data_IF_231140342256
#
_entry.id   IF_231140342256
#
_cell.length_a   1.000
_cell.length_b   1.000
_cell.length_c   1.000
_cell.angle_alpha   90.00
_cell.angle_beta   90.00
_cell.angle_gamma   90.00
#
_symmetry.space_group_name_H-M   'P 1'
#
loop_
_entity.id
_entity.type
_entity.pdbx_description
1 polymer ?
#
# COMPACT_ATOMS: atom_id res chain seq x y z
N UNK A 1 5.47 24.43 77.34
CA UNK A 1 5.87 23.28 76.83
C UNK A 1 7.18 24.01 75.69
N UNK A 2 8.26 23.85 76.23
CA UNK A 2 9.06 22.81 75.73
C UNK A 2 10.39 23.12 74.87
N UNK A 3 10.74 24.04 74.48
CA UNK A 3 12.72 24.09 74.87
C UNK A 3 13.12 24.43 73.56
N UNK A 4 14.05 25.61 73.14
CA UNK A 4 15.08 25.35 72.27
C UNK A 4 16.53 24.90 72.54
N UNK A 5 17.33 25.46 71.69
CA UNK A 5 18.20 24.46 70.98
C UNK A 5 19.61 24.30 71.50
N UNK A 6 20.62 23.97 70.52
CA UNK A 6 22.13 24.24 71.15
C UNK A 6 22.86 23.34 70.38
N UNK A 7 24.04 22.64 70.64
CA UNK A 7 24.84 23.47 70.32
C UNK A 7 26.72 23.22 69.51
N UNK A 8 27.74 23.35 68.69
CA UNK A 8 28.87 22.95 68.53
C UNK A 8 30.12 21.63 68.82
N UNK A 9 30.96 21.46 67.84
CA UNK A 9 32.11 20.85 68.59
C UNK A 9 32.77 21.40 68.81
N UNK A 10 33.89 20.93 69.48
CA UNK A 10 35.58 21.43 69.08
C UNK A 10 36.46 20.24 69.26
N UNK A 11 37.22 20.13 68.36
CA UNK A 11 38.64 20.05 68.25
C UNK A 11 39.68 19.27 69.23
N UNK A 12 40.50 18.35 69.44
CA UNK A 12 42.27 18.49 69.65
C UNK A 12 42.56 17.11 68.99
N UNK A 13 43.74 16.82 68.33
CA UNK A 13 45.12 17.83 67.86
C UNK A 13 46.04 16.88 68.39
N UNK A 14 47.53 16.75 67.78
CA UNK A 14 48.76 16.15 68.19
C UNK A 14 49.15 14.62 68.11
N UNK A 15 50.34 14.36 67.89
CA UNK A 15 50.98 14.49 67.08
C UNK A 15 52.41 13.70 66.43
N UNK A 16 53.29 13.81 65.22
CA UNK A 16 53.99 12.79 65.28
C UNK A 16 55.13 11.89 65.99
N UNK A 17 55.31 11.09 65.43
CA UNK A 17 57.01 10.54 65.91
C UNK A 17 57.88 9.67 64.43
N UNK A 18 58.79 9.72 64.72
CA UNK A 18 59.95 9.78 63.51
C UNK A 18 60.43 8.12 63.10
N UNK A 19 60.99 8.20 62.17
CA UNK A 19 62.12 7.39 61.69
C UNK A 19 62.65 6.65 62.04
N UNK A 20 62.81 5.53 61.80
CA UNK A 20 64.60 4.95 61.92
C UNK A 20 65.00 3.63 61.16
N UNK A 21 66.32 4.49 60.44
CA UNK A 21 66.58 3.67 59.09
C UNK A 21 67.44 2.13 59.98
N UNK A 22 67.39 1.32 58.94
CA UNK A 22 68.97 0.19 58.69
C UNK A 22 68.53 -0.73 57.53
N UNK A 23 68.40 -0.22 56.31
CA UNK A 23 69.87 -0.58 55.83
C UNK A 23 70.57 -2.71 56.04
N UNK A 24 70.54 -3.12 54.20
CA UNK A 24 71.55 -3.17 53.85
C UNK A 24 71.62 -4.18 52.90
N UNK A 25 72.21 -4.15 52.20
CA UNK A 25 72.86 -5.27 51.00
C UNK A 25 72.06 -6.31 50.35
N UNK A 26 72.28 -6.61 48.71
CA UNK A 26 73.14 -6.04 48.05
C UNK A 26 73.52 -6.83 46.58
N UNK A 27 73.02 -5.48 45.62
CA UNK A 27 73.14 -6.18 43.90
C UNK A 27 73.02 -7.09 43.30
N UNK A 28 72.59 -6.76 42.40
CA UNK A 28 73.14 -6.93 40.75
C UNK A 28 72.50 -7.83 40.18
N UNK A 29 72.40 -8.44 38.65
CA UNK A 29 72.65 -7.94 37.63
C UNK A 29 71.44 -8.10 36.43
N UNK A 30 70.79 -7.29 35.99
CA UNK A 30 71.24 -6.84 34.51
C UNK A 30 71.07 -8.12 32.97
N UNK A 31 70.44 -6.85 32.27
CA UNK A 31 70.15 -8.17 30.89
C UNK A 31 69.16 -8.80 30.12
N UNK A 32 68.49 -8.25 29.48
CA UNK A 32 68.60 -7.90 27.84
C UNK A 32 69.07 -9.91 27.18
N UNK A 33 68.20 -9.73 26.28
CA UNK A 33 67.03 -9.21 24.63
C UNK A 33 67.10 -9.90 24.07
N UNK A 34 66.17 -10.40 22.76
CA UNK A 34 66.39 -10.71 21.53
C UNK A 34 65.18 -11.47 21.83
N UNK A 35 64.16 -12.29 20.64
CA UNK A 35 64.19 -12.00 19.76
C UNK A 35 63.80 -13.14 18.90
N UNK A 36 63.01 -13.18 17.91
CA UNK A 36 63.34 -14.30 16.90
C UNK A 36 62.64 -15.75 16.86
N UNK A 37 61.34 -16.05 17.08
CA UNK A 37 61.01 -16.01 15.44
C UNK A 37 61.39 -17.37 14.51
N UNK A 38 60.79 -18.23 14.40
CA UNK A 38 60.25 -19.26 13.34
C UNK A 38 59.75 -20.50 13.29
N UNK A 39 58.93 -21.20 13.21
CA UNK A 39 58.44 -22.62 12.38
C UNK A 39 59.19 -23.35 12.05
N UNK A 40 58.35 -24.64 10.96
CA UNK A 40 57.64 -25.52 11.66
C UNK A 40 58.41 -27.18 11.01
N UNK A 41 57.47 -28.00 11.56
CA UNK A 41 57.66 -29.57 10.93
C UNK A 41 58.12 -30.49 12.65
N UNK A 42 57.24 -31.53 12.81
CA UNK A 42 56.32 -32.42 11.80
C UNK A 42 54.94 -33.02 12.58
N UNK A 43 54.23 -33.64 11.58
CA UNK A 43 52.85 -34.39 11.74
C UNK A 43 53.21 -35.31 12.84
N UNK A 44 52.27 -36.07 14.40
CA UNK A 44 51.96 -37.33 13.81
C UNK A 44 50.38 -36.32 14.67
N UNK A 45 49.30 -37.62 14.44
CA UNK A 45 48.07 -37.21 14.55
C UNK A 45 48.12 -38.02 16.00
N UNK A 46 47.64 -37.62 17.16
CA UNK A 46 46.56 -38.14 18.54
C UNK A 46 45.21 -37.49 18.33
N UNK A 47 44.48 -38.35 18.57
CA UNK A 47 42.94 -37.91 18.60
C UNK A 47 42.28 -36.34 19.03
N UNK A 48 41.43 -36.21 18.05
CA UNK A 48 40.83 -34.88 18.37
C UNK A 48 39.75 -36.18 19.34
N UNK A 49 39.28 -35.74 20.77
CA UNK A 49 38.46 -35.89 21.46
C UNK A 49 38.59 -34.86 22.78
N UNK A 50 38.72 -33.20 22.86
CA UNK A 50 39.01 -32.56 23.61
C UNK A 50 38.26 -32.64 25.01
N UNK A 51 38.93 -33.08 25.94
CA UNK A 51 38.15 -32.68 26.98
C UNK A 51 38.82 -30.84 27.69
N UNK A 52 38.03 -30.31 27.64
CA UNK A 52 38.01 -29.01 28.16
C UNK A 52 36.19 -28.63 29.13
N UNK A 53 36.46 -29.31 30.27
CA UNK A 53 35.03 -29.15 31.09
C UNK A 53 35.02 -27.67 31.04
N UNK A 54 33.79 -27.46 31.03
CA UNK A 54 33.45 -26.07 31.08
C UNK A 54 32.98 -25.42 32.68
N UNK A 55 33.51 -24.62 32.91
CA UNK A 55 32.57 -23.66 34.04
C UNK A 55 32.90 -21.93 33.43
N UNK A 56 32.95 -21.41 31.86
CA UNK A 56 32.52 -19.78 31.90
C UNK A 56 30.87 -19.69 32.33
N UNK A 57 30.51 -19.83 33.22
CA UNK A 57 29.12 -19.11 33.95
C UNK A 57 29.17 -17.42 33.66
N UNK A 58 28.59 -17.12 32.21
CA UNK A 58 28.30 -15.84 32.07
C UNK A 58 27.75 -15.39 30.47
N UNK A 59 26.77 -15.91 30.20
CA UNK A 59 25.62 -15.94 28.85
C UNK A 59 24.15 -15.75 29.47
N UNK A 60 23.49 -14.74 29.71
CA UNK A 60 22.14 -14.34 30.17
C UNK A 60 21.55 -12.72 29.50
N UNK A 61 21.28 -12.10 28.91
CA UNK A 61 20.43 -12.55 28.11
C UNK A 61 19.95 -11.06 26.56
N UNK A 62 20.41 -11.15 25.44
CA UNK A 62 19.78 -9.91 25.05
C UNK A 62 18.19 -9.33 25.11
N UNK A 63 18.27 -8.14 25.10
CA UNK A 63 16.88 -7.53 25.13
C UNK A 63 16.82 -6.53 23.84
N UNK A 64 15.81 -6.90 23.10
CA UNK A 64 15.37 -6.49 22.03
C UNK A 64 14.71 -5.38 22.21
N UNK A 65 15.69 -4.08 21.62
CA UNK A 65 14.74 -2.96 21.00
C UNK A 65 14.66 -2.84 19.27
N UNK A 66 13.50 -4.09 18.94
CA UNK A 66 12.77 -3.89 17.53
C UNK A 66 11.48 -2.39 17.96
N UNK A 67 12.05 -1.42 17.54
CA UNK A 67 10.72 -0.35 17.15
C UNK A 67 9.94 -1.50 16.30
N UNK A 68 9.28 -2.01 16.50
CA UNK A 68 7.97 -2.36 15.57
C UNK A 68 7.42 -1.08 15.36
N UNK A 69 7.61 -1.18 13.56
CA UNK A 69 7.19 -0.70 12.89
C UNK A 69 6.47 -1.65 12.15
N UNK A 70 5.22 -1.59 12.58
CA UNK A 70 4.19 -2.83 12.33
C UNK A 70 4.34 -2.64 10.81
N UNK A 71 4.70 -3.96 10.12
CA UNK A 71 4.49 -4.05 8.55
C UNK A 71 3.00 -3.29 8.74
N UNK A 72 3.27 -2.50 7.55
CA UNK A 72 1.45 -2.18 6.86
C UNK A 72 0.91 -3.11 6.39
N UNK A 73 0.22 -3.85 7.44
CA UNK A 73 -0.98 -5.56 6.61
C UNK A 73 -0.85 -4.95 5.84
N UNK A 74 -0.71 -5.66 4.45
CA UNK A 74 -1.27 -5.71 3.38
C UNK A 74 -2.79 -6.23 3.75
N UNK A 75 -3.78 -5.74 3.40
CA UNK A 75 -5.21 -5.72 3.52
C UNK A 75 -5.21 -6.99 2.38
N UNK A 76 -6.09 -7.74 2.23
CA UNK A 76 -6.36 -8.61 1.11
C UNK A 76 -6.97 -8.24 0.43
N UNK A 77 -6.50 -8.85 -1.02
CA UNK A 77 -6.75 -7.80 -2.29
C UNK A 77 -8.24 -7.76 -2.62
N UNK A 78 -9.61 -6.84 -2.62
CA UNK A 78 -11.01 -6.54 -2.23
C UNK A 78 -11.31 -7.23 -3.82
N UNK A 79 -11.94 -8.14 -3.54
CA UNK A 79 -12.83 -8.46 -5.23
C UNK A 79 -14.04 -8.03 -5.34
N UNK A 80 -13.86 -7.47 -6.78
CA UNK A 80 -14.97 -6.69 -7.02
C UNK A 80 -15.93 -7.57 -8.15
N UNK A 81 -16.12 -9.10 -7.93
CA UNK A 81 -16.57 -10.36 -8.95
C UNK A 81 -16.89 -9.98 -10.16
N UNK A 82 -18.07 -10.01 -10.80
CA UNK A 82 -17.92 -10.09 -12.19
C UNK A 82 -18.85 -8.27 -12.08
N UNK A 83 -18.00 -7.54 -11.10
CA UNK A 83 -18.09 -6.02 -11.78
C UNK A 83 -16.45 -5.55 -12.41
N UNK A 84 -15.14 -6.62 -12.09
CA UNK A 84 -13.92 -6.04 -12.38
C UNK A 84 -13.91 -5.61 -13.57
N UNK A 85 -14.31 -6.30 -14.71
CA UNK A 85 -14.72 -5.73 -16.22
C UNK A 85 -15.23 -4.09 -16.32
N UNK A 86 -15.83 -3.88 -15.50
CA UNK A 86 -16.75 -2.63 -15.71
C UNK A 86 -16.08 -1.07 -15.45
N UNK A 87 -15.76 -0.46 -16.44
CA UNK A 87 -15.45 0.85 -16.54
C UNK A 87 -17.03 1.61 -16.06
N UNK A 88 -17.91 1.10 -16.24
CA UNK A 88 -19.12 1.48 -15.90
C UNK A 88 -20.37 1.18 -15.67
N UNK A 89 -20.82 1.10 -14.79
CA UNK A 89 -22.36 0.26 -14.46
C UNK A 89 -23.01 1.43 -13.33
N UNK A 90 -24.60 1.48 -14.26
CA UNK A 90 -25.48 1.80 -13.81
C UNK A 90 -26.74 1.01 -12.88
N UNK A 91 -27.15 1.48 -12.14
CA UNK A 91 -28.21 0.88 -11.86
C UNK A 91 -29.85 1.26 -12.64
N UNK A 92 -29.89 2.91 -12.76
CA UNK A 92 -30.74 3.03 -13.45
C UNK A 92 -30.81 3.17 -14.33
N UNK A 93 -29.88 4.63 -15.50
CA UNK A 93 -29.32 4.61 -16.47
C UNK A 93 -27.82 4.56 -16.73
N UNK A 94 -27.26 4.50 -18.28
CA UNK A 94 -26.33 5.57 -18.31
C UNK A 94 -26.80 6.61 -19.38
N UNK A 95 -25.46 7.77 -19.04
CA UNK A 95 -25.91 8.68 -20.32
C UNK A 95 -24.31 9.24 -20.64
N UNK A 96 -24.15 9.38 -21.69
CA UNK A 96 -23.32 10.29 -22.36
C UNK A 96 -23.38 11.26 -22.92
N UNK A 97 -22.72 12.66 -22.68
CA UNK A 97 -22.65 13.71 -23.41
C UNK A 97 -21.58 13.59 -24.35
N UNK A 98 -20.86 14.15 -25.67
CA UNK A 98 -19.53 14.39 -25.88
C UNK A 98 -18.64 13.12 -26.31
N UNK A 99 -17.65 13.93 -26.45
CA UNK A 99 -16.63 12.61 -26.96
C UNK A 99 -16.33 11.45 -25.56
N UNK A 100 -16.84 11.10 -25.04
CA UNK A 100 -16.75 9.95 -23.49
C UNK A 100 -15.83 8.54 -24.18
N UNK A 101 -14.69 7.97 -23.58
CA UNK A 101 -14.20 7.12 -23.86
C UNK A 101 -14.32 6.52 -22.55
N UNK A 102 -14.49 5.27 -22.84
CA UNK A 102 -14.53 4.06 -21.86
C UNK A 102 -13.66 2.76 -22.51
N UNK A 103 -12.57 2.78 -21.55
CA UNK A 103 -11.62 1.20 -22.01
C UNK A 103 -12.37 0.20 -20.44
N UNK A 104 -13.18 -0.74 -20.91
CA UNK A 104 -13.74 -1.83 -19.99
C UNK A 104 -15.33 -1.73 -20.65
N UNK A 105 -15.76 -2.79 -20.04
CA UNK A 105 -17.05 -2.98 -20.21
C UNK A 105 -18.30 -1.92 -19.48
N UNK A 106 -19.26 -1.47 -20.48
CA UNK A 106 -20.81 -0.78 -20.04
C UNK A 106 -21.39 -1.59 -19.41
N UNK A 107 -22.29 -0.99 -18.70
CA UNK A 107 -23.48 -2.20 -17.98
C UNK A 107 -24.37 -0.76 -17.20
N UNK A 108 -25.76 -1.58 -16.79
CA UNK A 108 -26.65 -1.21 -16.55
C UNK A 108 -27.92 -2.46 -16.16
N UNK A 109 -28.44 -2.37 -15.27
CA UNK A 109 -29.00 -3.22 -14.47
C UNK A 109 -29.88 -2.57 -13.23
N UNK A 110 -31.05 -3.09 -12.61
CA UNK A 110 -32.12 -3.63 -13.62
C UNK A 110 -32.58 -2.37 -14.28
N UNK A 111 -32.06 -1.37 -14.68
CA UNK A 111 -32.42 -0.80 -15.69
C UNK A 111 -31.52 -1.29 -17.22
N UNK A 112 -32.37 -0.61 -18.23
CA UNK A 112 -32.29 -1.05 -19.23
C UNK A 112 -31.40 0.12 -20.35
N UNK A 113 -31.50 1.29 -19.81
CA UNK A 113 -31.40 2.63 -20.62
C UNK A 113 -30.00 2.86 -20.48
N UNK A 114 -29.39 2.99 -22.00
CA UNK A 114 -28.00 3.10 -22.42
C UNK A 114 -28.10 4.21 -22.99
N UNK A 115 -27.71 6.00 -23.26
CA UNK A 115 -27.44 6.68 -24.44
C UNK A 115 -26.46 7.32 -24.01
N UNK A 116 -26.30 8.15 -25.63
CA UNK A 116 -24.94 9.06 -25.58
C UNK A 116 -23.56 8.26 -26.25
N UNK A 117 -23.69 6.67 -26.55
CA UNK A 117 -22.87 6.28 -27.12
C UNK A 117 -23.42 5.87 -28.61
N UNK A 118 -22.21 5.91 -29.37
CA UNK A 118 -22.39 5.08 -31.10
C UNK A 118 -23.57 4.06 -31.52
N UNK A 119 -23.60 3.24 -30.64
CA UNK A 119 -24.37 2.20 -30.75
C UNK A 119 -25.93 2.72 -29.82
N UNK A 120 -25.84 3.59 -29.39
CA UNK A 120 -27.21 3.26 -28.67
C UNK A 120 -28.54 3.73 -29.44
N UNK A 121 -29.47 3.39 -28.64
CA UNK A 121 -30.88 4.27 -29.59
C UNK A 121 -31.36 5.51 -30.06
N UNK A 122 -30.14 5.83 -28.75
CA UNK A 122 -30.62 7.71 -28.74
C UNK A 122 -28.96 7.70 -29.16
N UNK A 123 -28.66 7.81 -29.98
CA UNK A 123 -26.99 8.04 -30.36
C UNK A 123 -25.85 9.48 -29.97
N UNK A 124 -25.17 8.81 -29.88
CA UNK A 124 -24.06 10.51 -29.12
C UNK A 124 -22.57 9.64 -29.75
N UNK A 125 -21.36 10.30 -29.55
CA UNK A 125 -20.27 10.41 -29.57
C UNK A 125 -19.56 9.68 -28.74
N UNK A 126 -20.11 9.35 -27.58
CA UNK A 126 -19.43 8.52 -26.68
C UNK A 126 -18.76 6.83 -27.34
N UNK A 127 -17.67 6.62 -27.13
CA UNK A 127 -17.24 5.12 -27.61
C UNK A 127 -17.06 4.44 -26.31
N UNK A 128 -17.11 2.77 -27.03
CA UNK A 128 -16.88 1.76 -25.20
C UNK A 128 -16.05 0.85 -26.25
N UNK A 129 -14.58 1.18 -25.66
CA UNK A 129 -13.38 -0.28 -25.67
C UNK A 129 -13.91 -1.33 -24.92
N UNK A 130 -14.82 -1.96 -24.67
CA UNK A 130 -15.30 -3.43 -24.42
C UNK A 130 -16.77 -3.98 -24.55
N UNK A 131 -17.30 -4.38 -23.94
CA UNK A 131 -18.79 -5.03 -24.15
C UNK A 131 -19.51 -4.19 -23.49
N UNK A 132 -20.75 -3.84 -24.45
CA UNK A 132 -21.63 -3.26 -23.57
C UNK A 132 -23.01 -4.15 -23.43
N UNK A 133 -23.39 -4.03 -21.62
CA UNK A 133 -24.74 -4.76 -21.48
C UNK A 133 -25.79 -4.09 -20.40
N UNK A 134 -27.07 -3.67 -21.70
CA UNK A 134 -28.29 -3.04 -21.28
C UNK A 134 -28.77 -4.24 -20.69
N UNK A 135 -28.92 -4.14 -19.37
CA UNK A 135 -29.66 -5.74 -18.94
C UNK A 135 -28.88 -6.65 -18.62
N UNK A 136 -29.92 -7.75 -18.49
CA UNK A 136 -29.46 -9.46 -18.89
C UNK A 136 -28.70 -9.30 -17.19
N UNK A 137 -28.27 -11.31 -17.25
CA UNK A 137 -27.68 -11.66 -16.64
C UNK A 137 -26.30 -11.12 -16.23
N UNK A 138 -25.59 -11.05 -16.84
CA UNK A 138 -24.09 -10.38 -17.03
C UNK A 138 -24.10 -8.68 -15.86
N UNK A 139 -24.95 -7.94 -16.87
CA UNK A 139 -25.01 -6.61 -15.84
C UNK A 139 -25.66 -6.85 -14.07
N UNK A 140 -26.58 -7.78 -13.94
CA UNK A 140 -27.57 -7.85 -12.77
C UNK A 140 -25.91 -8.99 -12.32
N UNK A 141 -25.74 -9.69 -12.21
CA UNK A 141 -24.33 -10.21 -12.06
C UNK A 141 -23.13 -9.60 -11.29
N UNK A 142 -22.88 -8.13 -12.48
CA UNK A 142 -21.98 -6.95 -11.62
C UNK A 142 -22.30 -6.51 -11.30
N UNK A 143 -23.77 -5.77 -10.95
CA UNK A 143 -24.23 -5.29 -9.89
C UNK A 143 -24.12 -6.24 -8.35
N UNK A 144 -24.67 -7.17 -8.65
CA UNK A 144 -24.49 -8.53 -7.20
C UNK A 144 -22.84 -8.27 -6.76
N UNK A 145 -22.15 -7.96 -7.36
CA UNK A 145 -20.61 -8.21 -7.14
C UNK A 145 -20.15 -6.53 -7.03
N UNK A 146 -20.58 -5.32 -7.10
CA UNK A 146 -20.24 -4.47 -6.27
C UNK A 146 -21.01 -4.11 -5.43
N UNK A 147 -22.41 -4.65 -5.37
CA UNK A 147 -23.06 -4.51 -3.75
C UNK A 147 -22.26 -5.70 -2.91
N UNK A 148 -21.89 -6.77 -2.89
CA UNK A 148 -20.91 -7.21 -2.21
C UNK A 148 -19.54 -6.66 -2.01
N UNK A 149 -18.95 -5.92 -2.74
CA UNK A 149 -17.63 -4.81 -2.17
C UNK A 149 -18.19 -4.19 -1.55
N UNK A 150 -19.13 -2.86 -2.23
CA UNK A 150 -19.58 -2.27 -1.57
C UNK A 150 -19.68 -2.50 0.31
N UNK A 151 -20.22 -3.76 0.26
CA UNK A 151 -20.66 -4.06 1.96
C UNK A 151 -19.57 -4.38 2.66
N UNK A 152 -18.57 -5.24 1.91
CA UNK A 152 -17.25 -5.28 2.61
C UNK A 152 -16.54 -3.94 3.05
N UNK A 153 -16.50 -3.30 2.03
CA UNK A 153 -15.87 -1.73 2.42
C UNK A 153 -16.43 -1.25 3.91
N UNK A 154 -17.87 -0.94 3.75
CA UNK A 154 -18.61 -0.29 4.39
C UNK A 154 -18.91 -1.10 5.66
N UNK A 155 -17.96 -2.20 5.99
CA UNK A 155 -17.77 -3.20 7.19
C UNK A 155 -16.20 -2.63 7.24
N UNK A 156 -15.72 -2.18 7.06
CA UNK A 156 -14.13 -1.65 7.73
C UNK A 156 -13.69 -1.27 8.49
N UNK A 157 -13.37 -1.26 9.45
CA UNK A 157 -12.99 -0.68 10.39
C UNK A 157 -11.48 0.37 10.10
N UNK A 158 -12.08 1.88 10.38
CA UNK A 158 -11.41 2.92 9.53
C UNK A 158 -9.94 2.63 11.07
N UNK A 159 -8.99 3.76 10.47
CA UNK A 159 -7.44 3.72 11.18
C UNK A 159 -7.75 5.40 11.12
N UNK A 160 -8.63 6.11 10.33
CA UNK A 160 -8.77 7.33 10.90
C UNK A 160 -10.28 8.05 10.29
N UNK A 161 -10.64 9.05 11.04
CA UNK A 161 -11.93 9.88 11.20
C UNK A 161 -11.59 11.54 10.30
N UNK A 162 -11.66 11.14 8.76
CA UNK A 162 -11.78 12.94 8.44
C UNK A 162 -12.62 13.35 8.32
N UNK A 163 -13.82 13.22 9.13
CA UNK A 163 -14.69 14.28 8.86
C UNK A 163 -14.79 15.62 9.28
N UNK A 164 -14.95 16.78 8.05
CA UNK A 164 -14.75 17.67 7.90
C UNK A 164 -13.62 18.49 7.63
N UNK A 165 -12.89 17.30 6.70
CA UNK A 165 -11.23 17.57 6.37
C UNK A 165 -11.45 17.47 4.91
N UNK A 166 -10.79 18.53 4.15
CA UNK A 166 -10.82 18.29 2.85
C UNK A 166 -9.47 17.54 2.65
N UNK A 167 -9.70 16.48 1.42
CA UNK A 167 -9.01 15.64 1.04
C UNK A 167 -7.27 16.27 0.52
N UNK A 168 -7.92 17.51 -0.11
CA UNK A 168 -6.88 18.19 -0.64
C UNK A 168 -5.38 18.54 -0.16
N UNK A 169 -4.30 18.96 -0.34
CA UNK A 169 -2.96 18.77 0.37
C UNK A 169 -2.39 17.45 1.20
N UNK A 170 -3.57 16.60 1.28
CA UNK A 170 -2.95 15.76 1.69
C UNK A 170 -2.12 14.20 1.26
N UNK A 171 -1.53 13.91 2.34
CA UNK A 171 -0.59 12.54 2.07
C UNK A 171 -0.88 11.24 3.29
N UNK A 172 -1.83 10.67 2.21
CA UNK A 172 -2.55 9.41 2.89
C UNK A 172 -1.33 7.73 2.71
N UNK A 173 -0.81 7.19 3.59
CA UNK A 173 -0.36 5.99 4.22
C UNK A 173 -1.62 4.92 3.60
N UNK A 174 -0.93 3.61 3.19
CA UNK A 174 -2.16 2.59 3.01
C UNK A 174 -3.17 2.52 4.13
N UNK A 175 -4.30 2.05 4.22
CA UNK A 175 -5.38 2.06 5.26
C UNK A 175 -7.04 2.55 4.97
N UNK A 176 -7.66 2.37 6.25
CA UNK A 176 -9.24 2.69 5.43
C UNK A 176 -9.40 3.94 6.26
N UNK A 177 -9.84 5.01 5.28
CA UNK A 177 -10.01 6.67 5.89
C UNK A 177 -12.02 6.96 6.09
N UNK A 178 -12.18 7.02 6.98
CA UNK A 178 -13.72 7.25 7.39
C UNK A 178 -13.84 8.79 7.36
N UNK A 179 -15.46 9.10 6.51
CA UNK A 179 -16.14 10.35 6.49
C UNK A 179 -17.51 9.65 6.76
N UNK A 180 -17.95 10.57 8.35
CA UNK A 180 -19.92 10.05 8.80
C UNK A 180 -20.57 11.04 7.94
N UNK A 181 -20.06 11.94 7.33
CA UNK A 181 -20.74 12.61 6.56
C UNK A 181 -20.14 12.96 4.75
N UNK A 182 -20.32 13.80 4.28
CA UNK A 182 -19.45 14.23 2.96
C UNK A 182 -18.06 14.13 3.11
N UNK A 183 -17.18 13.47 1.94
CA UNK A 183 -15.97 13.74 1.77
C UNK A 183 -15.84 15.20 0.37
N UNK A 184 -14.81 16.38 0.82
CA UNK A 184 -14.84 17.11 -0.37
C UNK A 184 -12.92 16.78 -0.81
N UNK A 185 -12.68 17.05 -2.31
CA UNK A 185 -11.61 16.82 -2.58
C UNK A 185 -11.11 18.12 -3.03
N UNK A 186 -10.37 19.24 -2.81
CA UNK A 186 -9.93 20.49 -3.27
C UNK A 186 -8.48 20.52 -3.69
N UNK A 187 -8.29 20.60 -4.71
CA UNK A 187 -6.59 20.12 -5.57
C UNK A 187 -6.14 19.24 -5.20
N UNK A 188 -5.07 18.44 -4.56
CA UNK A 188 -4.00 16.91 -4.55
C UNK A 188 -3.92 16.54 -3.64
N UNK A 189 -4.99 15.15 -3.87
CA UNK A 189 -4.83 13.91 -2.49
C UNK A 189 -3.32 13.42 -3.14
N UNK A 190 -2.48 12.58 -2.35
CA UNK A 190 -1.24 12.19 -2.26
C UNK A 190 -1.77 10.79 -2.13
N UNK A 191 -1.55 9.62 -2.88
CA UNK A 191 -1.61 8.45 -2.09
C UNK A 191 -0.51 7.54 -1.97
N UNK A 192 0.38 7.58 -1.07
CA UNK A 192 1.91 7.21 -0.70
C UNK A 192 1.86 5.39 0.17
N UNK A 193 1.74 4.71 -1.22
CA UNK A 193 2.31 3.14 -0.62
C UNK A 193 3.11 2.58 -0.33
N UNK A 194 4.59 3.62 0.14
CA UNK A 194 5.67 2.99 0.89
C UNK A 194 6.37 1.71 0.37
N UNK A 195 6.27 2.15 -0.69
CA UNK A 195 6.72 0.99 -2.09
C UNK A 195 6.05 -0.52 -2.05
N UNK A 196 4.57 -0.46 -1.54
CA UNK A 196 4.20 -1.61 -1.30
C UNK A 196 2.68 -1.84 -2.28
N UNK A 197 3.44 -2.32 -3.49
CA UNK A 197 2.56 -2.59 -4.54
C UNK A 197 1.23 -2.88 -4.14
N UNK A 198 0.50 -3.89 -3.19
CA UNK A 198 -0.49 -4.18 -3.14
C UNK A 198 -0.94 -3.52 -1.59
N UNK A 199 -0.56 -2.06 -1.53
CA UNK A 199 -1.56 -1.18 -0.33
C UNK A 199 -2.64 -0.76 -0.98
N UNK A 200 -3.20 -0.83 0.10
CA UNK A 200 -5.06 -0.63 -0.33
C UNK A 200 -5.56 1.15 0.66
N UNK A 201 -6.04 1.56 -0.32
CA UNK A 201 -6.71 3.31 0.33
C UNK A 201 -8.37 2.93 0.14
N UNK A 202 -8.85 3.08 1.45
CA UNK A 202 -10.61 2.33 1.47
C UNK A 202 -10.94 3.94 2.20
N UNK A 203 -11.60 4.09 1.19
CA UNK A 203 -12.73 5.46 1.82
C UNK A 203 -14.33 5.15 1.87
N UNK A 204 -13.89 5.33 3.43
CA UNK A 204 -15.94 5.26 3.64
C UNK A 204 -16.46 6.33 3.84
N UNK A 205 -17.32 6.90 2.96
CA UNK A 205 -17.77 8.06 3.09
C UNK A 205 -19.33 7.78 3.20
N UNK A 206 -20.12 8.62 4.41
CA UNK A 206 -21.18 8.39 4.86
C UNK A 206 -22.57 9.03 3.65
N UNK A 207 -22.18 10.36 3.17
CA UNK A 207 -22.64 10.62 2.22
C UNK A 207 -22.19 10.68 0.90
N UNK A 208 -22.04 11.86 0.30
CA UNK A 208 -21.55 12.59 -1.22
C UNK A 208 -19.94 12.41 -0.62
N UNK A 209 -19.39 12.20 -1.89
CA UNK A 209 -18.43 12.71 -2.73
C UNK A 209 -18.63 13.62 -3.54
N UNK A 210 -17.69 14.83 -3.29
CA UNK A 210 -17.27 15.82 -4.29
C UNK A 210 -15.90 16.56 -4.71
N UNK A 211 -15.86 16.22 -5.90
CA UNK A 211 -14.39 17.04 -6.38
C UNK A 211 -14.48 18.49 -6.69
N UNK A 212 -13.72 19.54 -6.17
CA UNK A 212 -13.82 20.32 -6.84
C UNK A 212 -12.79 20.30 -8.56
N UNK A 213 -13.02 21.27 -9.95
CA UNK A 213 -12.70 20.99 -10.69
C UNK A 213 -11.21 21.21 -10.91
N UNK A 214 -10.76 20.50 -11.80
CA UNK A 214 -9.24 20.29 -11.30
C UNK A 214 -8.43 19.91 -10.47
N UNK A 215 -8.88 18.94 -9.78
CA UNK A 215 -8.52 18.28 -8.61
C UNK A 215 -8.13 16.77 -9.08
N UNK A 216 -6.94 16.65 -8.23
CA UNK A 216 -6.12 15.11 -8.86
C UNK A 216 -5.74 14.51 -7.53
N UNK A 217 -5.95 13.14 -7.99
CA UNK A 217 -5.53 12.26 -7.27
C UNK A 217 -4.19 11.50 -7.27
N UNK A 218 -2.75 11.64 -6.63
CA UNK A 218 -1.14 11.61 -7.06
C UNK A 218 -1.14 10.10 -6.53
N UNK A 219 -0.92 8.89 -7.24
CA UNK A 219 -0.48 7.72 -6.58
C UNK A 219 1.43 7.58 -6.79
N UNK A 220 2.28 7.45 -5.79
CA UNK A 220 3.24 7.75 -5.62
C UNK A 220 4.01 6.32 -4.43
N UNK A 221 4.73 6.06 -4.75
CA UNK A 221 5.84 5.14 -4.39
C UNK A 221 5.13 3.71 -4.35
N UNK A 222 4.87 3.49 -5.81
CA UNK A 222 3.99 2.34 -5.93
C UNK A 222 2.60 1.69 -5.68
N UNK A 223 1.78 3.27 -5.27
CA UNK A 223 0.72 3.48 -5.14
C UNK A 223 -0.32 2.82 -6.83
N UNK A 224 -1.53 2.03 -6.73
CA UNK A 224 -1.97 0.72 -7.87
C UNK A 224 -3.34 1.53 -7.86
N UNK A 225 -4.12 2.20 -8.92
CA UNK A 225 -5.43 2.73 -8.94
C UNK A 225 -6.38 1.54 -9.03
N UNK A 226 -5.92 -0.03 -9.41
CA UNK A 226 -7.02 -0.74 -8.63
C UNK A 226 -6.76 -1.25 -7.40
N UNK A 227 -5.92 -0.26 -6.39
CA UNK A 227 -6.43 -0.99 -5.03
C UNK A 227 -6.49 0.71 -3.98
N UNK A 228 -6.79 1.60 -4.69
CA UNK A 228 -8.02 2.32 -4.67
C UNK A 228 -9.50 2.30 -4.62
N UNK A 229 -10.18 2.66 -3.87
CA UNK A 229 -11.91 2.11 -3.54
C UNK A 229 -12.62 3.36 -2.19
N UNK A 230 -13.50 3.53 -3.29
CA UNK A 230 -14.47 4.33 -2.73
C UNK A 230 -15.86 4.25 -2.55
N UNK A 231 -15.87 3.90 -0.85
CA UNK A 231 -17.44 3.29 -0.96
C UNK A 231 -18.30 4.82 -0.26
N UNK A 232 -19.36 5.05 -1.14
CA UNK A 232 -19.98 5.83 -1.09
C UNK A 232 -21.90 6.00 -0.42
N UNK A 233 -22.46 6.38 0.39
CA UNK A 233 -23.59 6.01 1.31
C UNK A 233 -24.41 6.82 -0.11
N UNK A 234 -24.28 7.72 -0.46
CA UNK A 234 -25.19 7.90 -1.34
C UNK A 234 -24.76 8.68 -3.43
N UNK A 235 -24.48 9.76 -3.60
CA UNK A 235 -23.76 9.77 -4.83
C UNK A 235 -22.56 10.34 -4.92
N UNK A 236 -21.84 10.14 -5.78
CA UNK A 236 -20.40 10.60 -6.18
C UNK A 236 -20.38 11.91 -7.40
N UNK A 237 -19.61 13.23 -7.04
CA UNK A 237 -19.91 14.09 -8.53
C UNK A 237 -18.22 14.65 -8.33
N UNK A 238 -17.60 14.06 -9.77
CA UNK A 238 -16.34 14.39 -9.83
C UNK A 238 -16.43 16.02 -10.75
N UNK A 239 -15.86 17.00 -9.94
CA UNK A 239 -15.90 18.72 -10.86
C UNK A 239 -14.98 18.17 -12.17
N UNK A 240 -15.65 18.96 -13.48
CA UNK A 240 -14.38 19.41 -14.64
C UNK A 240 -13.33 19.40 -14.63
N UNK A 241 -12.52 18.56 -15.71
CA UNK A 241 -11.20 18.36 -15.31
C UNK A 241 -10.92 17.83 -14.37
N UNK A 242 -11.49 16.89 -13.36
CA UNK A 242 -10.75 15.91 -12.40
C UNK A 242 -9.91 15.08 -13.17
N UNK A 243 -8.52 14.86 -12.36
CA UNK A 243 -7.85 13.74 -12.49
C UNK A 243 -8.07 12.51 -11.37
N UNK A 244 -8.91 11.31 -11.50
CA UNK A 244 -9.44 10.64 -10.49
C UNK A 244 -8.53 9.44 -10.20
N UNK A 245 -8.61 8.51 -9.28
CA UNK A 245 -8.17 6.81 -8.84
C UNK A 245 -9.16 6.36 -8.43
N UNK A 246 -9.07 5.17 -8.47
CA UNK A 246 -10.07 4.13 -7.71
C UNK A 246 -11.16 3.88 -8.37
N UNK A 247 -11.85 3.06 -7.71
CA UNK A 247 -13.41 2.10 -7.80
C UNK A 247 -14.31 3.18 -6.73
N UNK A 248 -15.29 3.94 -7.27
CA UNK A 248 -16.43 3.98 -7.12
C UNK A 248 -17.86 3.12 -7.10
N UNK A 249 -17.69 3.28 -5.45
CA UNK A 249 -18.66 2.07 -4.95
C UNK A 249 -19.81 3.16 -4.39
N UNK A 250 -21.16 3.72 -5.20
CA UNK A 250 -22.25 4.77 -4.50
C UNK A 250 -23.63 3.93 -5.01
N UNK A 251 -24.01 4.56 -3.68
CA UNK A 251 -25.16 3.52 -2.92
C UNK A 251 -26.16 4.26 -4.81
N UNK A 252 -26.40 5.52 -4.65
CA UNK A 252 -27.60 6.07 -5.89
C UNK A 252 -26.79 6.78 -6.85
N UNK A 253 -26.39 7.63 -7.36
CA UNK A 253 -25.89 8.23 -8.54
C UNK A 253 -24.32 8.17 -8.84
N UNK A 254 -23.89 8.75 -9.77
CA UNK A 254 -22.26 8.94 -10.24
C UNK A 254 -22.16 10.00 -10.85
N UNK A 255 -21.21 11.54 -11.03
CA UNK A 255 -21.48 12.62 -12.06
C UNK A 255 -19.98 12.57 -12.36
N UNK A 256 -19.93 12.46 -13.64
CA UNK A 256 -18.64 13.64 -13.97
C UNK A 256 -19.33 14.75 -14.73
N UNK A 257 -18.47 15.55 -14.19
CA UNK A 257 -18.91 16.77 -15.22
C UNK A 257 -17.73 16.54 -16.61
N UNK A 258 -17.97 17.78 -16.87
CA UNK A 258 -16.98 17.82 -18.72
C UNK A 258 -15.59 17.69 -17.97
N UNK A 259 -14.79 16.52 -18.72
CA UNK A 259 -13.21 16.25 -18.99
C UNK A 259 -13.08 15.79 -18.22
N UNK A 260 -13.81 15.62 -17.02
CA UNK A 260 -13.41 14.45 -15.71
C UNK A 260 -12.25 12.86 -16.08
N UNK A 261 -11.25 12.53 -15.96
CA UNK A 261 -10.83 11.28 -16.63
C UNK A 261 -10.84 10.28 -15.06
N UNK A 262 -10.52 9.33 -15.17
CA UNK A 262 -10.44 8.11 -14.36
C UNK A 262 -9.74 7.26 -14.31
N UNK A 263 -8.67 6.79 -13.86
CA UNK A 263 -8.22 4.99 -13.84
C UNK A 263 -8.96 4.86 -12.41
N UNK A 264 -9.57 3.49 -13.00
CA UNK A 264 -10.97 2.99 -11.80
C UNK A 264 -12.15 2.77 -12.82
N UNK A 265 -12.82 3.04 -11.75
CA UNK A 265 -14.46 2.31 -11.83
C UNK A 265 -15.51 2.95 -11.64
N UNK A 266 -17.16 3.13 -11.99
CA UNK A 266 -17.95 3.91 -11.57
C UNK A 266 -19.04 2.95 -11.69
N UNK A 267 -19.65 2.21 -10.01
CA UNK A 267 -20.22 1.70 -9.99
C UNK A 267 -21.39 2.01 -9.35
N UNK A 268 -22.44 2.58 -9.98
CA UNK A 268 -23.47 2.94 -9.43
C UNK A 268 -24.52 1.90 -9.01
N UNK A 269 -24.75 1.89 -7.51
CA UNK A 269 -25.76 0.62 -7.25
C UNK A 269 -26.99 0.72 -7.58
N UNK A 270 -27.70 2.16 -7.67
CA UNK A 270 -29.14 2.25 -7.46
C UNK A 270 -29.37 2.94 -8.51
N UNK A 271 -28.32 4.21 -8.63
CA UNK A 271 -28.60 5.43 -9.42
C UNK A 271 -28.12 5.37 -10.70
N UNK A 272 -28.23 6.42 -11.17
CA UNK A 272 -27.55 6.99 -12.84
C UNK A 272 -25.84 7.11 -12.89
N UNK A 273 -25.42 6.93 -13.86
CA UNK A 273 -24.33 7.30 -14.32
C UNK A 273 -24.39 8.68 -15.14
N UNK A 274 -23.96 9.51 -15.31
CA UNK A 274 -23.93 10.51 -16.01
C UNK A 274 -22.09 11.12 -16.55
N UNK A 275 -21.99 11.51 -17.69
CA UNK A 275 -20.87 11.29 -18.46
C UNK A 275 -20.90 12.56 -19.42
N UNK A 276 -19.85 13.36 -19.55
CA UNK A 276 -19.67 14.65 -20.43
C UNK A 276 -18.14 14.43 -20.99
N UNK A 277 -17.62 14.37 -22.26
CA UNK A 277 -16.56 14.33 -22.26
C UNK A 277 -15.39 13.53 -22.02
N UNK A 278 -15.58 12.38 -21.18
CA UNK A 278 -14.93 12.02 -20.21
C UNK A 278 -13.90 10.25 -20.79
N UNK A 279 -12.65 10.30 -20.21
CA UNK A 279 -12.15 8.89 -20.26
C UNK A 279 -11.97 8.54 -18.69
N UNK A 280 -12.70 6.97 -19.02
CA UNK A 280 -12.46 6.55 -17.82
C UNK A 280 -12.35 4.66 -18.49
N UNK A 281 -10.79 4.32 -17.57
CA UNK A 281 -10.33 3.76 -18.11
C UNK A 281 -10.24 2.22 -16.68
N UNK A 282 -10.58 0.87 -16.89
CA UNK A 282 -10.30 -0.34 -16.16
C UNK A 282 -8.98 -0.47 -15.19
N UNK A 283 -8.39 -0.25 -14.13
CA UNK A 283 -7.40 -0.70 -14.33
C UNK A 283 -6.72 -1.87 -14.21
N UNK A 284 -5.48 -2.38 -14.84
CA UNK A 284 -5.41 -3.39 -15.53
C UNK A 284 -4.59 -4.11 -13.84
N UNK A 285 -5.08 -5.69 -14.02
CA UNK A 285 -4.47 -5.91 -12.47
C UNK A 285 -3.49 -6.33 -12.68
N UNK A 286 -2.48 -6.10 -11.42
CA UNK A 286 -0.98 -6.26 -11.70
C UNK A 286 -0.42 -7.28 -11.90
N UNK A 287 -0.92 -8.26 -11.88
CA UNK A 287 -0.37 -9.77 -12.23
C UNK A 287 -0.01 -9.67 -13.79
N UNK A 288 -0.62 -8.65 -14.67
CA UNK A 288 0.24 -8.51 -16.36
C UNK A 288 1.55 -8.52 -16.46
N UNK A 289 1.83 -7.51 -15.50
CA UNK A 289 3.34 -7.46 -15.37
C UNK A 289 4.52 -8.92 -15.25
N UNK A 290 3.83 -9.46 -14.37
CA UNK A 290 4.69 -11.09 -14.23
C UNK A 290 4.78 -11.45 -15.52
N UNK A 291 3.66 -11.63 -16.30
CA UNK A 291 3.30 -12.56 -17.66
C UNK A 291 4.47 -11.86 -18.82
N UNK A 292 4.53 -10.62 -19.00
CA UNK A 292 4.91 -10.09 -20.07
C UNK A 292 6.55 -9.67 -19.47
N UNK A 293 7.25 -10.01 -18.40
CA UNK A 293 8.40 -9.75 -17.89
C UNK A 293 9.16 -11.72 -17.75
N UNK A 294 8.14 -12.41 -17.33
CA UNK A 294 8.67 -14.04 -17.94
C UNK A 294 9.13 -14.13 -19.34
N UNK A 295 7.92 -14.03 -20.36
CA UNK A 295 8.02 -13.85 -21.85
C UNK A 295 9.39 -13.23 -22.27
N UNK A 296 9.80 -12.14 -21.41
CA UNK A 296 11.21 -11.93 -22.22
C UNK A 296 12.25 -12.25 -21.63
N UNK A 297 12.10 -12.66 -20.84
CA UNK A 297 13.73 -13.19 -19.91
C UNK A 297 14.07 -14.78 -20.05
N UNK A 298 12.52 -16.13 -20.22
CA UNK A 298 12.89 -17.18 -21.07
C UNK A 298 12.05 -17.64 -21.75
N UNK A 299 12.05 -17.10 -22.49
CA UNK A 299 11.83 -17.99 -24.13
C UNK A 299 10.54 -18.15 -25.19
N UNK A 300 11.28 -17.39 -25.73
CA UNK A 300 10.50 -17.35 -27.53
C UNK A 300 11.54 -18.13 -28.30
N UNK A 301 12.94 -17.65 -27.77
CA UNK A 301 13.63 -18.27 -28.71
C UNK A 301 13.71 -20.51 -29.16
N UNK A 302 13.58 -20.93 -27.70
CA UNK A 302 13.54 -22.50 -27.38
C UNK A 302 12.36 -22.99 -28.24
N UNK A 303 11.31 -22.60 -28.35
CA UNK A 303 10.03 -22.84 -28.45
C UNK A 303 10.04 -23.20 -30.10
N UNK A 304 10.49 -21.79 -30.39
CA UNK A 304 10.80 -21.86 -32.51
C UNK A 304 11.56 -22.96 -33.29
N UNK A 305 12.70 -23.22 -32.48
CA UNK A 305 13.65 -24.24 -32.45
C UNK A 305 13.07 -25.53 -32.74
N UNK A 306 12.52 -25.88 -31.41
CA UNK A 306 11.77 -27.37 -31.22
C UNK A 306 10.74 -27.53 -32.40
N UNK A 307 10.19 -26.63 -32.56
CA UNK A 307 8.78 -26.47 -33.69
C UNK A 307 9.72 -26.98 -34.97
N UNK A 308 10.87 -26.04 -35.35
CA UNK A 308 11.18 -26.58 -37.06
C UNK A 308 11.98 -27.99 -36.99
N UNK A 309 12.42 -28.54 -35.59
CA UNK A 309 12.97 -30.20 -35.76
C UNK A 309 11.95 -31.30 -36.08
N UNK A 310 10.61 -30.76 -35.32
CA UNK A 310 9.68 -31.49 -36.08
C UNK A 310 8.87 -31.80 -37.45
N UNK A 311 9.08 -30.77 -38.11
CA UNK A 311 8.67 -30.38 -39.35
C UNK A 311 9.97 -30.59 -40.38
N UNK A 312 10.95 -31.18 -40.09
CA UNK A 312 12.29 -31.26 -41.05
C UNK A 312 12.44 -33.18 -40.83
N UNK A 313 11.47 -33.65 -40.09
CA UNK A 313 11.40 -35.00 -39.89
C UNK A 313 10.42 -36.10 -40.51
N UNK A 314 9.71 -35.20 -41.14
CA UNK A 314 8.59 -35.64 -41.96
C UNK A 314 8.45 -35.54 -43.59
N UNK A 315 9.81 -35.91 -44.19
CA UNK A 315 9.68 -35.61 -46.10
C UNK A 315 10.67 -36.60 -46.10
#
# INVERSE_FOLDING_TARGET
MGKLPHRETPHSVRTDFLLSMADMKNSRNISAAESQQATPSARQHHNLQDMFKMKNKFLILSALVALAGFPPQSQAALDLGSADSFAVLGGSTVTSIGNTILNGDLGVSPGTTITGFTFSPTPGLGIVNGTTYAGGSVAANAQSGALTAYNILAGETSIQNLTGQDLGGLILVPGVYRFDSSAQLTGTLTLNAGNNPDARFDFLIGTTLTTASSSSISLTNGAQAGNVFWQVGSSATLGADTSFYGSILATNSITFDTGASMSGRALALNGAVTLDNNVITVPEPATFWLLTFCASVFGAWRWLALWRRQQAGRS
#
